data_IF_582481390336
#
_entry.id   IF_582481390336
#
_cell.length_a   1.000
_cell.length_b   1.000
_cell.length_c   1.000
_cell.angle_alpha   90.00
_cell.angle_beta   90.00
_cell.angle_gamma   90.00
#
_symmetry.space_group_name_H-M   'P 1'
#
loop_
_entity.id
_entity.type
_entity.pdbx_description
1 polymer ?
#
# COMPACT_ATOMS: atom_id res chain seq x y z
N UNK A 1 24.83 18.05 -10.63
CA UNK A 1 23.78 17.84 -11.86
C UNK A 1 24.31 16.15 -12.07
N UNK A 2 23.23 15.62 -12.02
CA UNK A 2 23.62 13.94 -12.20
C UNK A 2 22.54 13.88 -13.35
N UNK A 3 23.28 13.17 -14.48
CA UNK A 3 22.09 12.51 -15.75
C UNK A 3 21.78 10.99 -15.60
N UNK A 4 20.48 10.43 -16.29
CA UNK A 4 19.98 8.58 -16.07
C UNK A 4 20.05 8.97 -17.81
N UNK A 5 21.24 7.56 -18.28
CA UNK A 5 20.95 7.16 -19.94
C UNK A 5 20.31 5.65 -19.75
N UNK A 6 19.49 5.63 -21.07
CA UNK A 6 18.87 4.64 -21.41
C UNK A 6 19.64 4.30 -23.11
N UNK A 7 19.76 3.09 -22.99
CA UNK A 7 20.51 2.88 -24.17
C UNK A 7 19.59 1.17 -25.00
N UNK A 8 19.67 1.56 -25.98
CA UNK A 8 19.17 0.41 -27.07
C UNK A 8 19.63 0.47 -27.94
N UNK A 9 19.85 -1.03 -28.78
CA UNK A 9 20.97 -1.43 -29.48
C UNK A 9 19.63 -1.84 -30.74
N UNK A 10 20.12 -1.29 -32.05
CA UNK A 10 19.28 -1.68 -33.26
C UNK A 10 20.54 -2.99 -33.80
N UNK A 11 20.04 -4.29 -33.88
CA UNK A 11 18.49 -4.09 -34.47
C UNK A 11 18.20 -5.03 -33.44
N UNK A 12 18.86 -5.84 -31.69
CA UNK A 12 18.28 -6.30 -31.25
C UNK A 12 17.54 -5.98 -30.09
N UNK A 13 17.64 -4.73 -30.38
CA UNK A 13 16.30 -4.10 -29.01
C UNK A 13 15.29 -2.93 -29.67
N UNK A 14 14.98 -3.47 -31.29
CA UNK A 14 14.27 -2.79 -31.83
C UNK A 14 14.25 -2.64 -33.44
N UNK A 15 13.51 -2.84 -34.61
CA UNK A 15 14.10 -2.65 -35.59
C UNK A 15 13.26 -1.21 -36.37
N UNK A 16 12.96 -0.55 -35.36
CA UNK A 16 12.32 0.54 -35.85
C UNK A 16 12.29 2.04 -34.90
N UNK A 17 12.49 2.71 -35.86
CA UNK A 17 12.62 4.17 -34.46
C UNK A 17 12.00 4.23 -33.28
N UNK A 18 10.91 3.90 -33.53
CA UNK A 18 9.60 3.76 -32.35
C UNK A 18 10.07 2.77 -31.21
N UNK A 19 10.05 2.01 -31.58
CA UNK A 19 10.46 0.47 -30.81
C UNK A 19 11.55 1.04 -30.34
N UNK A 20 13.10 1.26 -30.65
CA UNK A 20 14.15 1.72 -29.96
C UNK A 20 14.15 2.82 -29.15
N UNK A 21 13.28 3.96 -29.20
CA UNK A 21 13.33 5.08 -28.25
C UNK A 21 12.76 4.71 -27.48
N UNK A 22 10.80 3.97 -27.51
CA UNK A 22 10.02 3.05 -26.48
C UNK A 22 11.39 2.88 -25.42
N UNK A 23 11.96 1.77 -26.01
CA UNK A 23 12.79 0.89 -25.20
C UNK A 23 14.07 1.66 -24.69
N UNK A 24 14.84 2.49 -25.18
CA UNK A 24 16.02 3.49 -24.69
C UNK A 24 14.89 4.34 -23.72
N UNK A 25 13.56 4.71 -23.32
CA UNK A 25 13.33 5.13 -22.64
C UNK A 25 12.77 4.67 -21.05
N UNK A 26 12.53 3.21 -21.57
CA UNK A 26 12.34 1.85 -20.63
C UNK A 26 13.92 2.12 -19.53
N UNK A 27 14.56 2.05 -20.38
CA UNK A 27 16.06 1.75 -19.49
C UNK A 27 16.27 3.00 -19.03
N UNK A 28 16.34 4.21 -19.48
CA UNK A 28 16.48 5.18 -18.67
C UNK A 28 15.80 5.40 -17.35
N UNK A 29 14.46 5.42 -17.23
CA UNK A 29 13.61 4.82 -16.68
C UNK A 29 14.29 4.38 -15.55
N UNK A 30 14.87 2.72 -15.75
CA UNK A 30 15.52 2.51 -14.73
C UNK A 30 16.47 3.15 -14.06
N UNK A 31 17.58 3.75 -14.88
CA UNK A 31 18.28 4.41 -14.43
C UNK A 31 18.24 5.37 -13.21
N UNK A 32 17.21 6.09 -13.53
CA UNK A 32 16.62 7.40 -12.75
C UNK A 32 16.05 6.73 -11.29
N UNK A 33 15.67 5.47 -11.21
CA UNK A 33 15.44 4.81 -9.90
C UNK A 33 16.42 3.82 -9.07
N UNK A 34 17.68 4.00 -9.83
CA UNK A 34 18.60 2.86 -9.44
C UNK A 34 20.12 4.06 -9.37
N UNK A 35 20.20 5.08 -8.13
CA UNK A 35 21.22 5.58 -7.81
C UNK A 35 23.10 4.90 -8.18
N UNK A 36 22.85 4.00 -8.20
CA UNK A 36 24.08 3.60 -8.52
C UNK A 36 24.39 3.04 -9.83
N UNK A 37 23.93 2.47 -10.47
CA UNK A 37 23.65 2.86 -12.24
C UNK A 37 22.87 3.52 -12.76
N UNK A 38 23.41 4.77 -13.14
CA UNK A 38 23.09 5.66 -14.02
C UNK A 38 22.70 5.70 -15.26
N UNK A 39 23.62 4.28 -15.72
CA UNK A 39 23.41 3.86 -17.36
C UNK A 39 22.70 3.11 -17.39
N UNK A 40 21.71 2.72 -18.22
CA UNK A 40 21.36 0.94 -18.14
C UNK A 40 21.00 0.76 -19.79
N UNK A 41 21.22 0.00 -19.83
CA UNK A 41 21.11 -0.98 -21.34
C UNK A 41 19.61 -1.48 -21.12
N UNK A 42 18.77 -0.99 -22.26
CA UNK A 42 17.56 -2.21 -22.67
C UNK A 42 17.65 -3.55 -22.24
N UNK A 43 16.97 -4.27 -21.61
CA UNK A 43 16.55 -5.84 -21.40
C UNK A 43 15.31 -6.10 -21.97
N UNK A 44 14.81 -7.19 -22.63
CA UNK A 44 13.60 -7.67 -22.64
C UNK A 44 12.62 -7.88 -21.93
N UNK A 45 13.70 -8.24 -20.75
CA UNK A 45 12.53 -8.31 -19.21
C UNK A 45 12.38 -7.39 -18.46
N UNK A 46 12.96 -6.41 -18.93
CA UNK A 46 12.35 -5.16 -18.35
C UNK A 46 11.31 -4.38 -18.78
N UNK A 47 11.17 -4.66 -20.75
CA UNK A 47 9.68 -3.93 -21.07
C UNK A 47 8.88 -5.10 -20.72
N UNK A 48 9.10 -6.72 -20.44
CA UNK A 48 7.86 -7.12 -19.74
C UNK A 48 7.58 -6.86 -18.45
N UNK A 49 8.27 -6.47 -17.39
CA UNK A 49 8.15 -6.34 -16.33
C UNK A 49 6.94 -4.83 -15.66
N UNK A 50 7.63 -4.21 -16.79
CA UNK A 50 6.80 -2.68 -17.14
C UNK A 50 5.44 -3.21 -17.38
N UNK A 51 5.42 -3.78 -18.38
CA UNK A 51 3.71 -4.02 -19.08
C UNK A 51 2.93 -5.26 -18.03
N UNK A 52 3.49 -5.87 -17.52
CA UNK A 52 2.91 -6.59 -16.38
C UNK A 52 3.07 -6.11 -14.93
N UNK A 53 3.43 -4.75 -14.72
CA UNK A 53 3.35 -4.04 -13.92
C UNK A 53 2.22 -3.12 -13.81
N UNK A 54 2.15 -2.88 -14.99
CA UNK A 54 0.95 -1.78 -16.00
C UNK A 54 -0.61 -2.48 -15.92
N UNK A 55 -0.37 -4.03 -16.31
CA UNK A 55 -1.60 -4.72 -16.26
C UNK A 55 -1.76 -5.04 -14.79
N UNK A 56 -1.07 -5.41 -13.73
CA UNK A 56 -1.44 -5.61 -12.69
C UNK A 56 -1.95 -4.50 -11.79
N UNK A 57 -1.60 -3.14 -12.33
CA UNK A 57 -2.71 -1.93 -12.01
C UNK A 57 -3.56 -1.53 -12.57
N UNK A 58 -4.08 -1.81 -13.45
CA UNK A 58 -5.44 -1.81 -14.46
C UNK A 58 -6.06 -3.55 -13.54
N UNK A 59 -5.43 -4.67 -13.27
CA UNK A 59 -6.35 -5.76 -12.58
C UNK A 59 -6.77 -4.90 -11.06
N UNK A 60 -6.04 -4.52 -10.59
CA UNK A 60 -6.59 -3.82 -8.72
C UNK A 60 -7.13 -2.87 -8.78
N UNK A 61 -7.19 -1.98 -9.60
CA UNK A 61 -8.27 -1.11 -10.15
C UNK A 61 -9.79 -1.95 -10.46
N UNK A 62 -9.49 -2.91 -10.82
CA UNK A 62 -11.03 -3.65 -11.30
C UNK A 62 -11.26 -4.79 -9.96
N UNK A 63 -9.90 -5.61 -9.17
CA UNK A 63 -10.07 -6.01 -8.33
C UNK A 63 -11.01 -5.37 -6.92
N UNK A 64 -10.96 -3.74 -6.65
CA UNK A 64 -11.58 -2.41 -5.91
C UNK A 64 -13.18 -2.92 -6.30
N UNK A 65 -13.09 -2.84 -7.61
CA UNK A 65 -14.80 -2.71 -8.29
C UNK A 65 -15.51 -3.91 -8.37
N UNK A 66 -14.80 -5.02 -8.18
CA UNK A 66 -15.68 -6.94 -8.41
C UNK A 66 -15.77 -6.81 -6.91
N UNK A 67 -14.88 -6.90 -5.84
CA UNK A 67 -14.91 -7.19 -4.85
C UNK A 67 -13.74 -8.32 -4.57
N UNK A 68 -12.69 -8.41 -5.41
CA UNK A 68 -11.72 -9.47 -5.36
C UNK A 68 -11.23 -9.78 -4.51
N UNK A 69 -10.60 -8.45 -3.83
CA UNK A 69 -10.02 -8.74 -2.21
C UNK A 69 -10.85 -9.37 -1.17
N UNK A 70 -9.67 -9.51 -0.14
CA UNK A 70 -9.89 -10.40 1.11
C UNK A 70 -9.24 -9.61 2.07
N UNK A 71 -9.74 -10.15 3.25
CA UNK A 71 -9.20 -9.48 4.78
C UNK A 71 -8.85 -10.99 5.01
N UNK A 72 -7.48 -10.64 5.83
CA UNK A 72 -6.96 -11.83 6.47
C UNK A 72 -6.95 -11.38 7.51
N UNK A 73 -6.98 -12.11 9.00
CA UNK A 73 -6.77 -11.62 9.92
C UNK A 73 -5.82 -12.25 11.11
N UNK A 74 -4.76 -11.41 11.47
CA UNK A 74 -3.47 -12.58 12.18
C UNK A 74 -3.81 -12.33 13.78
N UNK A 75 -3.97 -12.84 14.74
CA UNK A 75 -3.50 -12.73 15.93
C UNK A 75 -2.35 -12.31 16.43
N UNK A 76 -2.58 -11.74 17.55
CA UNK A 76 -1.53 -10.86 18.43
C UNK A 76 -2.29 -11.21 19.61
N UNK A 77 -0.75 -11.73 20.22
CA UNK A 77 -0.37 -12.53 21.54
C UNK A 77 0.10 -11.26 22.43
N UNK A 78 -0.84 -11.55 23.48
CA UNK A 78 0.56 -10.91 24.39
C UNK A 78 1.03 -11.69 25.49
N UNK A 79 2.59 -11.04 25.60
CA UNK A 79 3.64 -12.19 25.30
C UNK A 79 3.77 -12.40 27.14
N UNK A 80 2.91 -11.73 27.73
CA UNK A 80 2.77 -12.37 29.54
C UNK A 80 1.70 -13.26 29.57
N UNK A 81 0.49 -13.08 29.24
CA UNK A 81 -0.77 -13.80 29.37
C UNK A 81 -0.88 -15.00 28.64
N UNK A 82 -0.16 -14.95 27.15
CA UNK A 82 -0.27 -15.93 26.18
C UNK A 82 -1.29 -15.96 25.55
N UNK A 83 -2.83 -15.13 25.74
CA UNK A 83 -3.92 -14.59 25.03
C UNK A 83 -4.03 -14.14 24.05
N UNK A 84 -4.91 -14.09 23.20
CA UNK A 84 -5.18 -13.40 22.36
C UNK A 84 -5.55 -11.81 22.63
N UNK A 85 -4.93 -10.68 22.48
CA UNK A 85 -4.62 -9.37 22.73
C UNK A 85 -5.70 -8.76 21.43
N UNK A 86 -5.58 -9.26 20.47
CA UNK A 86 -5.82 -8.41 19.17
C UNK A 86 -5.77 -9.06 18.10
N UNK A 87 -6.58 -8.28 16.74
CA UNK A 87 -6.04 -8.87 15.48
C UNK A 87 -5.28 -7.92 14.63
N UNK A 88 -4.38 -8.36 13.70
CA UNK A 88 -4.14 -7.46 12.24
C UNK A 88 -4.77 -7.58 11.32
N UNK A 89 -5.30 -6.64 10.77
CA UNK A 89 -5.86 -6.71 9.19
C UNK A 89 -5.26 -6.32 7.97
N UNK A 90 -4.99 -7.79 7.46
CA UNK A 90 -4.19 -7.64 6.22
C UNK A 90 -5.06 -8.09 5.21
N UNK A 91 -5.07 -7.40 4.22
CA UNK A 91 -5.56 -7.48 2.91
C UNK A 91 -5.05 -8.44 2.33
N UNK A 92 -5.40 -9.61 1.27
CA UNK A 92 -5.14 -10.53 0.44
C UNK A 92 -5.72 -10.36 -0.36
N UNK A 93 -5.19 -10.40 -2.08
CA UNK A 93 -5.23 -10.35 -3.25
C UNK A 93 -5.29 -11.46 -4.18
N UNK A 94 -6.83 -12.17 -3.90
CA UNK A 94 -6.70 -13.81 -4.97
C UNK A 94 -7.10 -13.44 -6.10
N UNK A 95 -5.97 -13.04 -7.24
CA UNK A 95 -5.88 -12.45 -8.52
C UNK A 95 -6.79 -13.97 -9.48
N UNK A 96 -7.65 -13.59 -9.74
CA UNK A 96 -8.39 -15.10 -10.85
C UNK A 96 -7.70 -15.54 -11.71
N UNK A 97 -6.40 -14.75 -12.02
CA UNK A 97 -5.80 -15.97 -13.01
C UNK A 97 -4.05 -15.76 -12.65
N UNK A 98 -3.48 -14.97 -11.80
CA UNK A 98 -2.26 -15.20 -10.77
C UNK A 98 -2.19 -15.77 -10.12
N UNK A 99 -3.28 -16.30 -9.12
CA UNK A 99 -3.10 -16.72 -7.66
C UNK A 99 -3.17 -15.71 -6.66
N UNK A 100 -2.44 -15.82 -5.81
CA UNK A 100 -2.06 -15.16 -4.31
C UNK A 100 -1.26 -14.28 -5.18
N UNK A 101 -1.90 -12.79 -5.08
CA UNK A 101 -0.22 -11.41 -5.00
C UNK A 101 -0.27 -10.93 -3.98
N UNK A 102 1.28 -10.33 -4.00
CA UNK A 102 1.36 -10.52 -2.27
C UNK A 102 1.15 -9.05 -2.48
N UNK A 103 1.29 -8.32 -1.07
CA UNK A 103 0.54 -7.30 -0.77
C UNK A 103 1.81 -6.35 -0.58
N UNK A 104 3.13 -6.66 -0.62
CA UNK A 104 4.34 -6.32 -0.83
C UNK A 104 4.74 -5.93 -2.76
N UNK A 105 3.94 -6.63 -3.79
CA UNK A 105 3.91 -6.04 -4.85
C UNK A 105 2.24 -4.92 -4.90
N UNK A 106 1.54 -5.35 -4.60
CA UNK A 106 0.56 -4.86 -5.15
C UNK A 106 0.07 -3.10 -4.17
N UNK A 107 0.45 -3.35 -3.00
CA UNK A 107 0.02 -1.54 -2.02
C UNK A 107 1.40 -0.75 -2.70
N UNK A 108 2.97 -1.04 -3.11
CA UNK A 108 3.69 0.14 -4.12
C UNK A 108 3.13 0.77 -5.16
N UNK A 109 2.49 -0.54 -5.92
CA UNK A 109 1.43 -0.06 -6.73
C UNK A 109 0.50 0.42 -6.76
N UNK A 110 -0.57 0.24 -6.15
CA UNK A 110 -1.54 1.21 -5.76
C UNK A 110 -0.93 2.72 -5.16
N UNK A 111 0.09 2.79 -4.43
CA UNK A 111 0.86 4.02 -3.77
C UNK A 111 1.07 4.67 -5.19
N UNK A 112 1.69 4.08 -6.46
CA UNK A 112 2.04 4.89 -7.59
C UNK A 112 1.62 5.28 -8.38
N UNK A 113 -0.06 3.91 -8.65
CA UNK A 113 -0.96 4.74 -9.34
C UNK A 113 -1.99 5.43 -8.69
N UNK A 114 -1.93 6.02 -7.34
CA UNK A 114 -3.35 7.00 -6.83
C UNK A 114 -4.46 5.58 -6.31
N UNK A 115 -3.80 4.42 -6.23
CA UNK A 115 -4.88 3.66 -5.60
C UNK A 115 -5.19 3.32 -4.56
N UNK A 116 -3.90 3.75 -3.66
CA UNK A 116 -3.85 3.41 -2.11
C UNK A 116 -5.53 3.95 -1.63
N UNK A 117 -5.39 5.35 -1.84
CA UNK A 117 -6.95 6.25 -0.98
C UNK A 117 -7.53 4.97 -1.00
N UNK A 118 -8.41 4.33 -2.16
CA UNK A 118 -9.50 4.13 -2.27
C UNK A 118 -9.17 1.82 -1.86
N UNK A 119 -8.05 2.00 -1.88
CA UNK A 119 -7.44 0.86 -1.24
C UNK A 119 -7.90 0.85 0.35
N UNK A 120 -7.20 1.88 0.85
CA UNK A 120 -7.36 2.29 1.90
C UNK A 120 -8.79 2.17 2.71
N UNK A 121 -9.70 2.73 1.99
CA UNK A 121 -11.05 3.12 2.28
C UNK A 121 -11.67 1.92 2.48
N UNK A 122 -11.75 1.05 1.41
CA UNK A 122 -12.22 -0.63 1.34
C UNK A 122 -11.66 -1.28 2.49
N UNK A 123 -10.45 -0.89 3.16
CA UNK A 123 -10.17 -1.91 4.12
C UNK A 123 -10.59 -1.36 5.23
N UNK A 124 -10.33 -0.01 5.31
CA UNK A 124 -11.48 0.46 6.92
C UNK A 124 -12.94 0.28 6.52
N UNK A 125 -13.35 -0.05 5.94
CA UNK A 125 -14.94 0.08 6.05
C UNK A 125 -14.93 -1.43 5.84
N UNK A 126 -14.02 -2.64 5.34
CA UNK A 126 -14.85 -4.05 5.42
C UNK A 126 -14.17 -4.48 6.75
N UNK A 127 -13.05 -3.78 7.25
CA UNK A 127 -12.41 -4.35 8.70
C UNK A 127 -13.30 -3.88 9.72
N UNK A 128 -14.33 -2.30 9.69
CA UNK A 128 -15.04 -1.98 10.64
C UNK A 128 -16.00 -3.22 10.89
N UNK A 129 -16.64 -3.45 9.32
CA UNK A 129 -17.94 -3.87 9.41
C UNK A 129 -17.27 -5.68 9.92
N UNK A 130 -16.49 -6.53 9.47
CA UNK A 130 -16.30 -7.14 9.85
C UNK A 130 -16.07 -7.41 11.53
N UNK A 131 -15.68 -7.02 11.89
CA UNK A 131 -14.99 -6.84 13.60
C UNK A 131 -15.89 -6.71 14.38
N UNK A 132 -17.08 -5.83 13.75
CA UNK A 132 -18.22 -5.08 14.20
C UNK A 132 -19.12 -6.31 14.90
N UNK A 133 -18.88 -7.40 14.26
CA UNK A 133 -20.02 -8.85 14.31
C UNK A 133 -19.30 -9.71 14.76
N UNK A 134 -17.61 -9.68 15.32
CA UNK A 134 -17.34 -10.71 16.17
C UNK A 134 -17.61 -10.58 17.50
N UNK A 135 -17.53 -11.93 18.62
CA UNK A 135 -17.74 -12.34 19.79
C UNK A 135 -16.62 -11.19 20.12
N UNK A 136 -16.78 -10.76 21.47
CA UNK A 136 -16.37 -10.32 22.92
C UNK A 136 -15.54 -9.18 22.50
N UNK A 137 -15.63 -8.11 21.44
CA UNK A 137 -15.47 -6.90 21.06
C UNK A 137 -14.00 -6.56 21.23
N UNK A 138 -13.36 -7.58 20.07
CA UNK A 138 -11.60 -8.05 20.31
C UNK A 138 -11.49 -6.41 19.42
N UNK A 139 -9.62 -6.31 19.73
CA UNK A 139 -9.22 -5.26 19.09
C UNK A 139 -8.83 -5.83 17.49
N UNK A 140 -8.61 -4.61 16.51
CA UNK A 140 -7.92 -4.81 15.50
C UNK A 140 -7.09 -3.43 14.86
N UNK A 141 -6.11 -3.66 14.40
CA UNK A 141 -5.34 -2.72 13.59
C UNK A 141 -5.04 -2.92 12.37
N UNK A 142 -5.01 -1.51 11.87
CA UNK A 142 -5.43 -1.30 10.60
C UNK A 142 -3.98 -0.93 10.23
N UNK A 143 -3.01 -1.14 9.13
CA UNK A 143 -2.30 -0.53 8.49
C UNK A 143 -2.43 0.66 7.81
N UNK A 144 -1.58 1.94 8.01
CA UNK A 144 -2.33 3.19 7.06
C UNK A 144 -1.03 3.58 6.23
N UNK A 145 -0.76 3.87 4.88
CA UNK A 145 0.03 4.35 4.66
C UNK A 145 0.09 5.87 4.07
N UNK A 146 1.49 6.36 4.48
CA UNK A 146 2.05 7.72 4.42
C UNK A 146 1.44 8.39 3.47
N UNK A 147 0.93 8.04 2.83
CA UNK A 147 0.26 8.88 1.06
C UNK A 147 -1.59 9.28 1.99
N UNK A 148 -1.65 8.12 2.29
CA UNK A 148 -3.52 8.16 2.87
C UNK A 148 -3.22 9.35 4.41
N UNK A 149 -2.20 9.88 5.09
CA UNK A 149 -1.96 10.83 6.13
C UNK A 149 -2.08 12.24 5.33
N UNK A 150 -1.95 12.31 4.16
CA UNK A 150 -2.35 13.57 3.04
C UNK A 150 -3.69 13.71 2.63
N UNK A 151 -4.52 12.86 2.76
CA UNK A 151 -6.17 12.86 2.71
C UNK A 151 -6.88 13.82 4.09
N UNK A 152 -7.19 14.96 3.26
CA UNK A 152 -7.65 16.16 4.46
C UNK A 152 -9.33 15.43 4.99
N UNK A 153 -9.57 14.19 4.10
CA UNK A 153 -10.95 13.72 4.73
C UNK A 153 -10.78 12.63 5.60
N UNK A 154 -9.36 11.77 5.69
CA UNK A 154 -8.93 10.52 6.28
C UNK A 154 -9.28 10.42 7.74
N UNK A 155 -9.78 11.54 8.77
CA UNK A 155 -10.27 11.32 9.94
C UNK A 155 -11.73 11.20 9.72
N UNK A 156 -12.66 12.23 9.05
CA UNK A 156 -13.88 11.77 8.67
C UNK A 156 -14.44 10.60 8.56
N UNK A 157 -13.32 9.84 7.36
CA UNK A 157 -13.47 8.28 7.11
C UNK A 157 -13.56 7.56 8.06
N UNK A 158 -12.83 7.30 8.82
CA UNK A 158 -12.28 7.02 10.01
C UNK A 158 -13.83 6.96 11.02
N UNK A 159 -14.00 8.55 11.57
CA UNK A 159 -15.41 8.16 12.09
C UNK A 159 -16.77 7.49 11.55
N UNK A 160 -16.68 7.98 10.18
CA UNK A 160 -17.80 7.24 9.37
C UNK A 160 -17.94 5.88 9.33
N UNK A 161 -16.47 5.28 9.28
CA UNK A 161 -16.47 3.62 9.08
C UNK A 161 -17.08 3.19 10.73
N UNK A 162 -16.66 3.66 11.90
CA UNK A 162 -16.82 3.14 13.48
C UNK A 162 -18.41 3.61 13.68
N UNK A 163 -19.05 4.68 12.78
CA UNK A 163 -20.19 5.30 13.06
C UNK A 163 -21.29 4.21 12.57
N UNK A 164 -21.09 4.20 10.95
CA UNK A 164 -21.69 3.17 10.33
C UNK A 164 -22.29 1.98 10.75
N UNK A 165 -20.77 1.24 11.76
CA UNK A 165 -20.90 -0.19 11.95
C UNK A 165 -21.20 -0.48 13.62
N UNK A 166 -20.78 0.24 14.26
CA UNK A 166 -21.16 0.73 15.61
C UNK A 166 -20.01 0.13 16.16
N UNK A 167 -18.81 -0.06 15.50
CA UNK A 167 -17.75 -0.32 15.87
C UNK A 167 -17.08 0.45 17.07
N UNK A 168 -16.59 0.32 18.74
CA UNK A 168 -15.98 1.00 19.31
C UNK A 168 -14.79 1.86 18.80
N UNK A 169 -14.18 2.55 19.16
CA UNK A 169 -12.88 3.76 18.71
C UNK A 169 -11.99 2.53 19.77
N UNK A 170 -12.62 2.42 20.96
CA UNK A 170 -11.30 1.69 21.69
C UNK A 170 -11.19 0.20 21.17
N UNK A 171 -11.49 -0.45 20.11
CA UNK A 171 -11.26 -1.58 19.28
C UNK A 171 -10.67 -1.24 17.72
N UNK A 172 -10.40 0.50 17.72
CA UNK A 172 -9.36 0.23 15.95
C UNK A 172 -8.24 0.66 16.70
N UNK A 173 -7.32 0.25 16.01
CA UNK A 173 -5.77 0.84 16.16
C UNK A 173 -5.48 1.08 14.97
N UNK A 174 -4.43 2.25 14.45
CA UNK A 174 -4.00 2.27 13.63
C UNK A 174 -2.44 1.96 13.78
N UNK A 175 -2.25 1.54 12.74
CA UNK A 175 -0.39 0.94 12.47
C UNK A 175 0.30 2.22 11.36
N UNK A 176 1.24 2.27 11.50
CA UNK A 176 2.07 2.95 10.87
C UNK A 176 3.14 2.76 10.58
N UNK A 177 4.26 2.96 9.73
CA UNK A 177 5.55 2.66 9.55
C UNK A 177 6.29 3.86 10.08
N UNK A 178 7.45 3.96 10.17
CA UNK A 178 8.55 5.08 11.07
C UNK A 178 8.70 6.11 9.31
N UNK A 179 9.01 5.31 8.15
CA UNK A 179 9.20 5.80 7.29
C UNK A 179 7.91 7.13 6.74
N UNK A 180 6.71 6.44 6.83
CA UNK A 180 5.46 7.21 6.94
C UNK A 180 5.37 8.43 7.43
N UNK A 181 6.08 8.22 8.41
CA UNK A 181 5.83 9.84 9.40
C UNK A 181 7.05 11.10 9.27
N UNK A 182 8.21 10.59 8.27
CA UNK A 182 8.90 11.49 7.65
C UNK A 182 9.11 12.66 6.76
N UNK A 183 7.95 12.06 6.01
CA UNK A 183 7.68 12.98 4.33
C UNK A 183 6.99 14.44 4.77
N UNK A 184 6.28 14.41 5.56
CA UNK A 184 5.68 15.81 6.29
C UNK A 184 5.28 15.77 7.94
N UNK A 185 5.97 15.13 8.50
CA UNK A 185 6.01 15.31 10.19
C UNK A 185 4.27 16.44 10.57
N UNK A 186 4.59 17.54 10.20
CA UNK A 186 3.71 18.03 10.99
C UNK A 186 2.21 18.10 10.90
N UNK A 187 2.29 18.01 9.20
CA UNK A 187 0.52 17.47 8.78
C UNK A 187 0.38 16.29 9.43
N UNK A 188 1.43 14.86 9.02
CA UNK A 188 0.81 13.66 9.50
C UNK A 188 0.41 13.64 11.09
N UNK A 189 1.73 14.86 12.27
CA UNK A 189 1.61 15.01 13.25
C UNK A 189 -0.50 15.39 13.45
N UNK A 190 -0.89 16.22 12.87
CA UNK A 190 -2.41 16.85 12.84
C UNK A 190 -3.49 16.18 12.99
N UNK A 191 -2.79 15.07 11.81
CA UNK A 191 -4.25 14.05 11.45
C UNK A 191 -4.26 13.24 12.39
N UNK A 192 -2.87 12.55 12.63
CA UNK A 192 -2.92 11.32 13.79
C UNK A 192 -3.66 11.54 15.11
N UNK A 193 -3.12 13.09 15.48
CA UNK A 193 -4.30 13.62 16.85
C UNK A 193 -5.24 13.81 16.78
N UNK A 194 -6.03 13.84 15.45
CA UNK A 194 -7.72 13.73 15.52
C UNK A 194 -7.69 12.71 15.01
N UNK A 195 -7.45 11.71 14.90
CA UNK A 195 -7.74 10.45 14.75
C UNK A 195 -7.54 9.35 16.33
N UNK A 196 -6.70 10.28 17.06
CA UNK A 196 -6.32 9.87 18.41
C UNK A 196 -7.59 10.27 19.62
N UNK A 197 -8.00 11.91 19.38
CA UNK A 197 -9.08 12.16 19.55
C UNK A 197 -10.60 11.74 19.64
N UNK A 198 -10.83 10.81 18.57
CA UNK A 198 -11.85 10.09 18.19
C UNK A 198 -11.47 8.55 19.47
N UNK A 199 -10.98 8.20 20.46
CA UNK A 199 -10.55 7.49 21.04
C UNK A 199 -10.01 6.30 20.38
N UNK A 200 -9.27 6.31 18.72
CA UNK A 200 -8.52 5.23 18.45
C UNK A 200 -7.00 4.95 18.78
N UNK A 201 -7.13 4.26 18.94
CA UNK A 201 -5.20 3.49 19.37
C UNK A 201 -4.52 3.91 18.21
N UNK A 202 -3.16 3.90 18.72
CA UNK A 202 -2.01 4.24 16.93
C UNK A 202 -0.85 3.24 17.98
N UNK A 203 -0.22 2.44 16.72
CA UNK A 203 1.10 1.90 17.35
C UNK A 203 2.02 2.46 16.09
N UNK A 204 3.46 2.28 16.28
CA UNK A 204 4.32 2.15 15.20
C UNK A 204 4.78 0.61 14.95
N UNK A 205 5.24 0.36 13.43
CA UNK A 205 5.11 -0.74 13.15
C UNK A 205 6.65 -0.65 12.86
N UNK A 206 7.35 -1.40 12.44
CA UNK A 206 8.35 -1.90 11.82
C UNK A 206 9.50 -0.85 12.44
N UNK A 207 9.53 -0.33 13.23
CA UNK A 207 10.47 0.63 14.24
C UNK A 207 11.50 0.14 14.24
N UNK A 208 12.20 0.55 13.65
CA UNK A 208 14.47 0.16 13.90
C UNK A 208 14.82 -0.36 12.58
N UNK A 209 14.02 -0.12 11.68
CA UNK A 209 14.54 -1.02 10.24
C UNK A 209 14.58 -0.10 9.08
N UNK A 210 14.05 1.54 9.47
CA UNK A 210 14.14 2.53 8.25
C UNK A 210 15.93 3.35 8.67
N UNK A 211 16.84 2.83 9.17
CA UNK A 211 18.48 2.93 9.25
C UNK A 211 19.12 2.18 8.47
#
# INVERSE_FOLDING_TARGET
TSASLGVALYPDDGEDRETLMRNADLAMYKAKTDPLHRIQHYEHALGEAVRQRRELAQDLRRALELDQLKMHYQPQIDLKTGEVCGYEALVRWPHPVRGMVSPAEFIPLAEANGLIGRLGDWVLETTCEEVARWPGSPKVAINLSAIQLNDPHLVGKVLQAMVSTGLSASQLEIELTETALIHDLRQSLSVLRRIKALGVSMALDDFGTGY
#
